data_IF_349400350119
#
_entry.id   IF_349400350119
#
_cell.length_a   1.000
_cell.length_b   1.000
_cell.length_c   1.000
_cell.angle_alpha   90.00
_cell.angle_beta   90.00
_cell.angle_gamma   90.00
#
_symmetry.space_group_name_H-M   'P 1'
#
loop_
_entity.id
_entity.type
_entity.pdbx_description
1 polymer ?
#
# COMPACT_ATOMS: atom_id res chain seq x y z
N UNK A 1 -3.19 -6.55 6.41
CA UNK A 1 -4.17 -7.09 6.08
C UNK A 1 -3.80 -8.54 6.65
N UNK A 2 -4.46 -9.63 6.71
CA UNK A 2 -4.79 -10.77 7.25
C UNK A 2 -5.60 -12.05 6.52
N UNK A 3 -4.74 -13.03 6.37
CA UNK A 3 -5.59 -14.15 5.80
C UNK A 3 -4.69 -15.58 6.12
N UNK A 4 -5.28 -16.71 6.92
CA UNK A 4 -4.91 -17.68 7.55
C UNK A 4 -4.08 -17.16 8.63
N UNK A 5 -4.41 -16.28 9.33
CA UNK A 5 -3.55 -15.98 10.62
C UNK A 5 -2.58 -15.68 10.29
N UNK A 6 -1.64 -15.16 8.78
CA UNK A 6 -0.64 -14.71 8.19
C UNK A 6 -0.60 -12.59 7.73
N UNK A 7 -0.35 -12.09 8.64
CA UNK A 7 -0.17 -10.69 8.69
C UNK A 7 0.78 -10.04 7.94
N UNK A 8 0.42 -9.29 6.74
CA UNK A 8 0.81 -8.72 5.49
C UNK A 8 0.67 -7.02 5.77
N UNK A 9 2.26 -6.48 6.56
CA UNK A 9 1.96 -5.10 6.41
C UNK A 9 1.94 -4.61 4.96
N UNK A 10 1.71 -3.54 4.39
CA UNK A 10 1.73 -2.72 3.61
C UNK A 10 1.90 -1.66 3.88
N UNK A 11 3.27 -0.32 2.92
CA UNK A 11 3.33 0.47 3.51
C UNK A 11 3.02 1.08 4.60
N UNK A 12 4.10 0.73 5.57
CA UNK A 12 4.08 1.06 7.19
C UNK A 12 4.48 3.03 7.10
N UNK A 13 3.48 3.86 6.60
CA UNK A 13 4.54 5.24 6.67
C UNK A 13 4.36 6.17 7.74
N UNK A 14 4.20 7.09 7.69
CA UNK A 14 4.12 7.83 9.21
C UNK A 14 3.20 7.71 10.13
N UNK A 15 2.88 7.09 11.56
CA UNK A 15 2.12 7.04 12.66
C UNK A 15 1.54 5.86 12.49
N UNK A 16 2.02 4.44 11.19
CA UNK A 16 1.28 3.27 11.10
C UNK A 16 1.60 2.62 12.81
N UNK A 17 2.95 2.38 12.95
CA UNK A 17 3.61 1.14 13.39
C UNK A 17 2.72 1.59 15.19
N UNK A 18 2.68 2.27 15.54
CA UNK A 18 1.94 3.46 16.81
C UNK A 18 0.55 3.06 17.34
N UNK A 19 0.08 3.09 15.97
CA UNK A 19 -1.50 2.78 15.48
C UNK A 19 -1.43 0.96 15.56
N UNK A 20 -0.36 0.31 14.43
CA UNK A 20 -1.10 -0.86 14.92
C UNK A 20 -0.87 -1.48 16.34
N UNK A 21 0.42 -1.30 16.97
CA UNK A 21 0.65 -1.59 18.32
C UNK A 21 -0.47 -1.25 19.30
N UNK A 22 -1.66 -1.07 18.78
CA UNK A 22 -2.80 -0.61 19.31
C UNK A 22 -3.98 -1.91 19.58
N UNK A 23 -3.23 -2.77 18.54
CA UNK A 23 -4.18 -3.93 18.31
C UNK A 23 -3.58 -5.26 18.00
N UNK A 24 -1.62 -5.04 17.82
CA UNK A 24 -1.14 -6.26 17.71
C UNK A 24 0.47 -6.31 18.49
N UNK A 25 0.86 -7.03 18.66
CA UNK A 25 2.25 -7.13 18.75
C UNK A 25 3.03 -7.26 17.29
N UNK A 26 4.60 -6.38 17.72
CA UNK A 26 5.46 -6.03 16.59
C UNK A 26 5.87 -7.12 15.72
N UNK A 27 6.07 -8.63 16.65
CA UNK A 27 6.05 -9.93 16.05
C UNK A 27 5.15 -10.28 15.66
N UNK A 28 3.58 -10.03 16.14
CA UNK A 28 2.58 -10.52 14.86
C UNK A 28 2.65 -10.45 13.43
N UNK A 29 3.57 -9.38 13.25
CA UNK A 29 3.83 -8.96 11.81
C UNK A 29 4.76 -10.19 11.05
N UNK A 30 4.19 -10.83 9.71
CA UNK A 30 4.83 -11.18 9.79
C UNK A 30 5.70 -11.48 7.63
N UNK A 31 5.17 -10.44 7.55
CA UNK A 31 5.89 -9.66 6.07
C UNK A 31 5.37 -8.30 5.88
N UNK A 32 6.47 -7.43 4.84
CA UNK A 32 6.14 -5.98 4.70
C UNK A 32 6.69 -6.17 3.41
N UNK A 33 5.54 -5.49 2.69
CA UNK A 33 5.45 -4.73 1.39
C UNK A 33 5.70 -3.10 1.59
N UNK A 34 6.41 -3.38 0.34
CA UNK A 34 6.51 -1.36 0.21
C UNK A 34 6.59 -1.27 -1.28
N UNK A 35 5.40 0.03 -1.49
CA UNK A 35 5.12 0.10 -2.98
C UNK A 35 6.40 0.99 -3.51
N UNK A 36 6.89 2.15 -2.92
CA UNK A 36 8.15 2.90 -3.04
C UNK A 36 8.70 3.72 -2.04
N UNK A 37 9.73 4.19 -2.11
CA UNK A 37 10.72 4.80 -0.89
C UNK A 37 10.47 6.09 -0.76
N UNK A 38 8.97 6.77 -1.07
CA UNK A 38 8.80 8.12 0.03
C UNK A 38 8.34 7.90 1.56
N UNK A 39 8.85 8.71 2.23
CA UNK A 39 8.67 8.73 3.84
C UNK A 39 7.08 7.84 4.38
N UNK A 40 6.44 8.57 3.77
CA UNK A 40 5.15 8.38 3.86
C UNK A 40 4.37 7.42 3.75
N UNK A 41 5.17 6.80 3.03
CA UNK A 41 5.13 4.79 2.87
C UNK A 41 5.86 3.61 3.15
N UNK A 42 7.30 4.35 4.08
CA UNK A 42 8.52 3.55 4.23
C UNK A 42 8.92 3.88 5.73
N UNK A 43 8.62 5.47 6.23
CA UNK A 43 9.25 5.67 7.82
C UNK A 43 9.24 5.09 8.56
N UNK A 44 7.50 3.87 8.67
CA UNK A 44 7.40 3.18 10.38
C UNK A 44 8.11 1.81 9.77
N UNK A 45 8.96 1.69 8.93
CA UNK A 45 9.55 0.25 9.18
C UNK A 45 10.95 0.28 9.80
N UNK A 46 11.66 1.26 9.97
CA UNK A 46 12.24 1.51 11.07
C UNK A 46 12.35 1.38 12.77
N UNK A 47 10.74 1.91 13.09
CA UNK A 47 10.59 1.68 14.77
C UNK A 47 9.91 0.78 14.45
N UNK A 48 9.35 -0.09 13.52
CA UNK A 48 9.11 -1.66 13.34
C UNK A 48 10.19 -2.94 13.73
N UNK A 49 11.06 -2.55 12.97
CA UNK A 49 12.26 -3.55 12.97
C UNK A 49 12.86 -3.04 14.78
N UNK A 50 13.04 -1.87 15.16
CA UNK A 50 13.37 -1.94 16.61
C UNK A 50 12.59 -2.27 17.63
N UNK A 51 11.29 -2.58 17.18
CA UNK A 51 10.06 -2.89 18.64
C UNK A 51 10.31 -4.56 17.72
N UNK A 52 11.20 -5.11 17.13
CA UNK A 52 11.03 -6.52 16.82
C UNK A 52 12.06 -6.82 17.56
N UNK A 53 13.04 -5.99 17.34
CA UNK A 53 14.72 -6.66 17.31
C UNK A 53 15.04 -6.31 18.50
N UNK A 54 14.74 -5.39 18.94
CA UNK A 54 15.62 -4.57 20.36
C UNK A 54 14.63 -5.53 22.18
N UNK A 55 14.47 -6.48 21.97
CA UNK A 55 14.41 -7.47 23.16
C UNK A 55 15.05 -8.42 23.78
N UNK A 56 14.56 -9.25 24.52
CA UNK A 56 15.23 -10.23 25.11
C UNK A 56 15.48 -11.81 23.80
N UNK A 57 14.31 -11.92 23.73
CA UNK A 57 13.79 -12.74 22.88
C UNK A 57 13.44 -12.82 21.33
N UNK A 58 14.14 -12.21 20.34
CA UNK A 58 13.57 -11.66 19.46
C UNK A 58 13.01 -12.15 18.04
N UNK A 59 12.23 -12.24 17.73
CA UNK A 59 11.70 -13.01 16.35
C UNK A 59 12.40 -13.50 15.51
N UNK A 60 12.40 -14.32 14.60
CA UNK A 60 13.25 -14.60 13.02
C UNK A 60 13.40 -13.20 12.41
N UNK A 61 14.00 -13.00 11.60
CA UNK A 61 13.62 -11.70 10.50
C UNK A 61 12.81 -11.57 10.22
N UNK A 62 12.42 -10.38 9.71
CA UNK A 62 11.14 -10.23 8.97
C UNK A 62 11.06 -9.72 7.56
N UNK A 63 10.77 -10.83 6.54
CA UNK A 63 10.71 -10.79 5.01
C UNK A 63 10.22 -9.32 4.97
N UNK A 64 11.17 -7.97 4.00
CA UNK A 64 10.69 -7.20 3.75
C UNK A 64 10.85 -7.04 1.97
N UNK A 65 9.54 -6.55 1.66
CA UNK A 65 9.37 -6.95 -0.11
C UNK A 65 9.40 -5.59 -0.18
N UNK A 66 10.57 -4.68 -1.26
CA UNK A 66 10.56 -3.59 -1.72
C UNK A 66 10.76 -3.50 -3.14
N UNK A 67 11.12 -2.42 -3.88
CA UNK A 67 11.41 -2.41 -5.32
C UNK A 67 13.36 -1.88 -4.77
N UNK A 68 14.31 -2.06 -6.07
CA UNK A 68 15.58 -2.18 -5.56
C UNK A 68 15.83 -0.10 -5.04
N UNK A 69 16.58 -0.46 -4.12
CA UNK A 69 17.13 1.00 -3.51
C UNK A 69 15.93 1.58 -3.10
N UNK A 70 14.98 1.02 -2.69
CA UNK A 70 13.81 2.08 -2.40
C UNK A 70 13.71 2.28 -0.62
N UNK A 71 14.26 1.93 0.01
CA UNK A 71 14.78 1.70 1.32
C UNK A 71 16.43 1.99 1.71
N UNK A 72 16.75 2.34 1.21
CA UNK A 72 17.98 2.97 1.25
C UNK A 72 18.29 3.83 2.59
N UNK A 73 17.43 4.70 2.03
CA UNK A 73 17.50 5.97 3.15
C UNK A 73 16.57 5.79 4.64
N UNK A 74 16.08 4.68 4.46
CA UNK A 74 15.11 4.25 5.83
C UNK A 74 16.06 3.70 6.78
N UNK A 75 16.20 2.45 5.90
CA UNK A 75 17.72 1.43 6.78
C UNK A 75 18.86 1.86 7.38
N UNK A 76 19.02 3.11 6.33
CA UNK A 76 19.90 3.84 7.06
C UNK A 76 20.09 4.83 7.68
N UNK A 77 18.83 4.88 8.58
CA UNK A 77 18.67 5.75 9.87
C UNK A 77 19.05 5.24 10.94
N UNK A 78 19.73 3.87 11.24
CA UNK A 78 20.59 3.35 12.26
C UNK A 78 21.99 3.58 11.58
N UNK A 79 22.36 3.58 12.80
CA UNK A 79 24.35 3.17 12.87
C UNK A 79 24.26 1.86 11.86
N UNK A 80 25.25 1.32 10.80
CA UNK A 80 25.60 0.19 10.21
C UNK A 80 25.45 -0.44 11.16
N UNK A 81 24.49 -2.50 10.45
CA UNK A 81 24.65 -3.35 11.22
C UNK A 81 23.82 -3.53 12.31
N UNK A 82 23.41 -2.39 12.54
CA UNK A 82 22.10 -2.73 14.25
C UNK A 82 20.79 -3.27 13.61
N UNK A 83 20.22 -3.29 12.79
CA UNK A 83 19.24 -3.83 12.25
C UNK A 83 19.66 -4.96 11.41
N UNK A 84 20.61 -5.45 10.94
CA UNK A 84 21.43 -6.32 10.02
C UNK A 84 20.19 -7.80 9.72
N UNK A 85 19.78 -8.32 11.39
CA UNK A 85 19.49 -9.32 11.92
C UNK A 85 18.09 -8.96 11.76
N UNK A 86 17.35 -8.23 11.78
CA UNK A 86 15.92 -7.90 11.50
C UNK A 86 15.29 -7.86 10.87
N UNK A 87 15.85 -8.01 9.75
CA UNK A 87 14.83 -8.11 8.07
C UNK A 87 15.52 -8.83 7.35
N UNK A 88 14.83 -9.70 6.60
CA UNK A 88 15.61 -9.86 5.23
C UNK A 88 14.80 -9.41 3.97
N UNK A 89 15.69 -8.71 3.20
CA UNK A 89 15.32 -7.70 2.21
C UNK A 89 15.19 -8.54 0.79
N UNK A 90 14.08 -8.35 0.59
CA UNK A 90 13.24 -9.36 -0.88
C UNK A 90 13.21 -8.09 -1.99
N UNK A 91 14.20 -7.60 -2.73
CA UNK A 91 14.01 -6.80 -3.93
C UNK A 91 13.42 -7.45 -4.92
N UNK A 92 12.32 -7.17 -5.42
CA UNK A 92 11.96 -7.54 -6.78
C UNK A 92 11.41 -6.59 -8.43
N UNK A 93 11.64 -7.32 -9.23
CA UNK A 93 11.36 -6.23 -9.91
C UNK A 93 9.83 -6.26 -10.74
N UNK A 94 9.20 -5.23 -10.79
CA UNK A 94 7.78 -4.74 -10.90
C UNK A 94 7.28 -5.22 -12.28
N UNK A 95 6.17 -6.02 -12.16
CA UNK A 95 5.78 -6.56 -13.78
C UNK A 95 5.68 -7.93 -13.59
N UNK A 96 6.38 -8.48 -12.46
CA UNK A 96 6.19 -10.08 -12.18
C UNK A 96 5.24 -10.08 -10.86
N UNK A 97 5.47 -11.66 -10.88
CA UNK A 97 4.59 -12.12 -9.64
C UNK A 97 5.10 -12.98 -8.78
N UNK A 98 5.06 -13.21 -7.51
CA UNK A 98 6.30 -13.27 -5.74
C UNK A 98 4.80 -13.96 -5.00
N UNK A 99 5.07 -14.53 -4.10
CA UNK A 99 4.64 -15.00 -3.23
C UNK A 99 4.98 -14.49 -1.77
N UNK A 100 4.08 -13.84 -1.04
CA UNK A 100 4.20 -13.56 0.27
C UNK A 100 3.52 -14.52 1.15
N UNK A 101 3.49 -15.36 1.99
CA UNK A 101 3.11 -16.22 2.90
C UNK A 101 1.72 -16.57 2.12
N UNK A 102 0.37 -16.60 2.32
CA UNK A 102 -0.40 -16.99 1.46
C UNK A 102 -0.97 -16.40 0.68
N UNK A 103 -0.01 -15.07 0.45
CA UNK A 103 -1.07 -14.46 -1.11
C UNK A 103 -0.03 -14.90 -2.01
N UNK A 104 -0.72 -14.73 -3.43
CA UNK A 104 -0.22 -14.81 -4.75
C UNK A 104 -0.52 -13.24 -4.94
N UNK A 105 1.11 -12.51 -5.14
CA UNK A 105 0.87 -11.46 -5.83
C UNK A 105 1.68 -10.59 -6.77
N UNK A 106 0.96 -9.73 -8.08
CA UNK A 106 1.67 -9.40 -8.93
C UNK A 106 1.69 -8.35 -9.04
N UNK A 107 3.02 -7.51 -9.16
CA UNK A 107 3.26 -6.16 -9.19
C UNK A 107 2.62 -5.52 -10.76
N UNK A 108 3.28 -4.12 -10.23
CA UNK A 108 3.02 -3.06 -11.80
C UNK A 108 3.74 -2.09 -11.45
N UNK A 109 4.80 -1.40 -12.64
CA UNK A 109 5.23 -0.52 -12.18
C UNK A 109 4.08 0.90 -12.62
N UNK A 110 3.63 1.56 -11.92
CA UNK A 110 2.79 2.85 -11.85
C UNK A 110 3.18 3.76 -12.25
N UNK A 111 3.08 4.79 -13.04
CA UNK A 111 3.80 6.22 -12.71
C UNK A 111 3.84 7.31 -11.51
N UNK A 112 4.83 7.05 -11.27
CA UNK A 112 4.97 8.19 -10.09
C UNK A 112 6.42 8.63 -10.17
N UNK A 113 6.58 10.14 -9.17
CA UNK A 113 8.24 10.24 -9.34
C UNK A 113 9.29 9.86 -9.25
N UNK A 114 8.72 8.65 -8.22
CA UNK A 114 9.95 7.69 -8.01
C UNK A 114 9.18 6.21 -8.90
N UNK A 115 9.84 4.53 -9.06
CA UNK A 115 9.48 3.83 -9.07
C UNK A 115 8.47 3.38 -8.05
N UNK A 116 7.34 3.07 -8.41
CA UNK A 116 6.19 2.76 -7.21
C UNK A 116 5.39 1.51 -7.76
N UNK A 117 5.40 0.34 -7.54
CA UNK A 117 5.19 -0.78 -7.54
C UNK A 117 3.44 -0.85 -6.69
N UNK A 118 2.42 -0.94 -7.97
CA UNK A 118 1.22 -1.08 -7.40
C UNK A 118 1.13 -2.52 -7.19
N UNK A 119 0.53 -3.46 -6.38
CA UNK A 119 0.66 -5.07 -6.18
C UNK A 119 -1.14 -4.95 -5.74
N UNK A 120 -1.53 -6.46 -6.72
CA UNK A 120 -2.50 -7.10 -7.03
C UNK A 120 -2.80 -8.49 -5.51
N UNK A 121 -3.11 -8.66 -4.33
CA UNK A 121 -3.18 -9.10 -3.76
C UNK A 121 -4.13 -10.81 -4.13
N UNK A 122 -3.90 -12.14 -3.97
CA UNK A 122 -5.17 -13.05 -4.10
C UNK A 122 -4.91 -13.92 -3.48
N UNK A 123 -5.78 -13.83 -2.73
CA UNK A 123 -5.87 -15.30 -1.11
C UNK A 123 -7.37 -16.22 -1.73
N UNK A 124 -6.96 -17.53 -2.08
CA UNK A 124 -8.16 -18.25 -2.62
C UNK A 124 -8.92 -17.36 -3.51
N UNK A 125 -10.29 -17.24 -3.35
CA UNK A 125 -10.75 -16.35 -4.62
C UNK A 125 -11.18 -14.88 -4.34
N UNK A 126 -10.06 -14.36 -3.20
CA UNK A 126 -10.50 -12.91 -2.91
C UNK A 126 -9.41 -11.86 -3.66
N UNK A 127 -9.89 -11.19 -4.50
CA UNK A 127 -8.08 -10.23 -4.75
C UNK A 127 -8.49 -8.54 -4.33
N UNK A 128 -7.33 -8.20 -4.05
CA UNK A 128 -7.13 -6.85 -3.34
C UNK A 128 -6.52 -6.11 -4.27
N UNK A 129 -6.60 -4.94 -4.68
CA UNK A 129 -5.54 -4.25 -5.78
C UNK A 129 -5.27 -2.88 -4.59
N UNK A 130 -3.63 -2.46 -5.14
CA UNK A 130 -3.41 -1.20 -4.16
C UNK A 130 -2.14 -0.76 -4.71
N UNK A 131 -2.68 0.47 -5.13
CA UNK A 131 -1.81 1.04 -6.56
C UNK A 131 -0.86 1.71 -5.58
N UNK A 132 -0.20 2.01 -4.82
CA UNK A 132 0.78 3.04 -3.89
C UNK A 132 0.30 4.74 -4.41
N UNK A 133 1.43 5.35 -4.81
CA UNK A 133 1.15 6.66 -5.62
C UNK A 133 1.28 6.49 -7.00
N UNK A 134 0.48 7.22 -7.74
CA UNK A 134 0.53 7.19 -8.94
C UNK A 134 -0.87 8.10 -9.86
N UNK A 135 0.05 8.40 -10.85
CA UNK A 135 -1.38 9.22 -11.99
C UNK A 135 -1.60 7.97 -12.86
N UNK A 136 -3.23 8.35 -13.07
CA UNK A 136 -4.06 7.32 -14.22
C UNK A 136 -3.05 6.95 -14.96
N UNK A 137 -3.03 5.74 -15.22
CA UNK A 137 -2.66 4.53 -16.31
C UNK A 137 -3.21 3.73 -16.59
N UNK A 138 -3.25 2.92 -18.04
CA UNK A 138 -3.88 1.36 -18.12
C UNK A 138 -3.38 0.62 -17.28
N UNK A 139 -1.87 0.53 -16.65
CA UNK A 139 -1.39 -0.44 -16.08
C UNK A 139 -2.05 -0.30 -14.16
N UNK A 140 -3.02 0.35 -14.01
CA UNK A 140 -3.62 0.79 -13.20
C UNK A 140 -5.03 -0.17 -13.00
N UNK A 141 -5.06 0.57 -14.41
CA UNK A 141 -7.01 -0.71 -14.72
C UNK A 141 -6.74 -1.96 -14.80
N UNK A 142 -5.42 -2.75 -15.33
CA UNK A 142 -4.66 -3.62 -15.41
C UNK A 142 -4.39 -4.38 -14.19
N UNK A 143 -4.30 -4.06 -13.14
CA UNK A 143 -3.48 -4.36 -11.54
C UNK A 143 -5.06 -4.65 -11.04
N UNK A 144 -6.26 -3.47 -11.12
CA UNK A 144 -7.27 -3.49 -10.89
C UNK A 144 -8.37 -4.42 -10.96
N UNK A 145 -7.99 -5.23 -12.45
CA UNK A 145 -9.26 -5.71 -13.34
C UNK A 145 -9.66 -6.70 -12.36
N UNK A 146 -11.40 -6.49 -12.48
CA UNK A 146 -12.13 -7.80 -11.43
C UNK A 146 -11.62 -7.40 -9.85
N UNK A 147 -10.95 -6.64 -9.34
CA UNK A 147 -10.84 -6.65 -8.32
C UNK A 147 -11.92 -6.70 -6.99
N UNK A 148 -11.56 -7.73 -5.87
CA UNK A 148 -13.10 -7.67 -5.20
C UNK A 148 -13.16 -6.15 -4.37
N UNK A 149 -11.81 -5.40 -4.21
CA UNK A 149 -11.51 -4.31 -3.78
C UNK A 149 -10.42 -3.48 -4.53
N UNK A 150 -10.25 -1.79 -5.21
CA UNK A 150 -9.37 -1.85 -5.20
C UNK A 150 -8.93 -0.17 -4.02
N UNK A 151 -7.66 -0.60 -3.49
CA UNK A 151 -7.75 0.63 -2.99
C UNK A 151 -6.90 1.37 -3.72
N UNK A 152 -7.53 2.76 -3.78
CA UNK A 152 -6.06 3.46 -4.48
C UNK A 152 -6.01 5.27 -4.27
N UNK A 153 -4.99 5.77 -4.29
CA UNK A 153 -4.64 7.14 -3.92
C UNK A 153 -5.72 8.05 -4.69
N UNK A 154 -6.16 8.91 -3.62
CA UNK A 154 -6.72 10.14 -4.46
C UNK A 154 -6.47 11.48 -3.80
N UNK A 155 -5.15 11.55 -3.96
CA UNK A 155 -4.41 13.33 -3.34
C UNK A 155 -5.05 13.75 -3.69
N UNK A 156 -6.13 14.13 -4.74
CA UNK A 156 -6.88 15.57 -4.94
C UNK A 156 -8.85 14.52 -5.14
N UNK A 157 -9.39 15.78 -4.55
CA UNK A 157 -10.87 15.18 -4.70
C UNK A 157 -11.22 15.35 -6.50
N UNK A 158 -11.39 16.07 -7.41
CA UNK A 158 -11.82 16.35 -7.99
C UNK A 158 -10.83 16.66 -9.37
N UNK A 159 -9.33 18.18 -9.43
CA UNK A 159 -8.55 17.93 -10.06
C UNK A 159 -7.29 17.92 -9.99
N UNK A 160 -6.34 17.07 -10.26
CA UNK A 160 -4.68 17.23 -10.47
C UNK A 160 -4.26 18.87 -10.91
N UNK A 161 -3.29 19.37 -9.91
CA UNK A 161 -2.76 20.43 -10.52
C UNK A 161 -1.80 20.31 -11.67
N UNK A 162 -1.40 20.99 -12.45
CA UNK A 162 -0.76 20.96 -13.90
C UNK A 162 0.97 20.34 -13.43
N UNK A 163 1.28 20.30 -12.29
CA UNK A 163 2.95 20.01 -12.18
C UNK A 163 2.72 18.37 -11.24
N UNK A 164 1.51 17.90 -10.33
CA UNK A 164 1.45 17.24 -10.03
C UNK A 164 1.36 15.23 -11.01
N UNK A 165 -0.08 16.43 -12.05
CA UNK A 165 -0.44 15.36 -13.06
C UNK A 165 -0.29 14.15 -13.34
N UNK A 166 1.25 14.11 -13.44
CA UNK A 166 2.35 13.04 -13.95
C UNK A 166 2.74 12.27 -12.83
N UNK A 167 2.11 12.07 -11.91
CA UNK A 167 2.11 11.48 -10.50
C UNK A 167 1.17 11.06 -9.84
N UNK A 168 0.31 11.86 -9.33
CA UNK A 168 -0.71 12.16 -8.45
C UNK A 168 -2.32 11.79 -9.36
N UNK A 169 -3.29 11.36 -8.64
CA UNK A 169 -4.90 10.91 -9.05
C UNK A 169 -5.53 11.95 -8.26
N UNK A 170 -6.64 12.13 -8.98
CA UNK A 170 -8.05 12.33 -7.97
C UNK A 170 -8.95 11.28 -8.16
N UNK A 171 -9.73 11.74 -7.03
CA UNK A 171 -11.03 10.95 -6.71
C UNK A 171 -11.81 10.30 -7.72
N UNK A 172 -12.03 11.75 -8.62
CA UNK A 172 -12.73 10.92 -10.11
C UNK A 172 -11.98 10.45 -10.74
N UNK A 173 -10.76 10.44 -11.40
CA UNK A 173 -9.98 9.67 -12.34
C UNK A 173 -9.76 8.43 -11.62
N UNK A 174 -9.78 8.14 -10.59
CA UNK A 174 -10.10 6.62 -9.81
C UNK A 174 -11.11 6.43 -9.97
N UNK A 175 -12.14 6.92 -9.77
CA UNK A 175 -13.76 6.46 -10.14
C UNK A 175 -13.30 6.05 -11.45
N UNK A 176 -13.38 6.47 -12.40
CA UNK A 176 -12.86 5.78 -13.96
C UNK A 176 -12.52 4.75 -14.07
N UNK A 177 -11.00 4.79 -13.54
CA UNK A 177 -10.10 3.62 -13.72
C UNK A 177 -11.12 2.26 -12.68
N UNK A 178 -11.54 2.08 -11.47
CA UNK A 178 -12.88 1.26 -11.10
C UNK A 178 -13.43 0.78 -12.12
N UNK A 179 -13.87 1.63 -12.59
CA UNK A 179 -15.34 1.41 -13.38
C UNK A 179 -15.39 0.77 -14.64
N UNK A 180 -13.75 0.96 -15.23
CA UNK A 180 -12.96 -0.01 -16.65
C UNK A 180 -12.47 -0.61 -16.06
N UNK A 181 -11.69 -1.11 -14.91
CA UNK A 181 -11.28 -2.15 -14.11
C UNK A 181 -12.68 -3.40 -13.85
N UNK A 182 -14.00 -2.61 -13.60
CA UNK A 182 -14.73 -3.39 -13.16
C UNK A 182 -14.36 -4.19 -11.98
N UNK A 183 -13.88 -2.97 -10.81
CA UNK A 183 -13.50 -3.49 -9.54
C UNK A 183 -14.91 -3.51 -8.90
N UNK A 184 -15.06 -4.50 -7.80
CA UNK A 184 -16.39 -4.48 -7.19
C UNK A 184 -16.76 -3.11 -5.96
N UNK A 185 -15.85 -2.81 -5.18
CA UNK A 185 -15.74 -1.88 -4.06
C UNK A 185 -14.64 -1.37 -4.53
N UNK A 186 -14.33 0.05 -4.07
CA UNK A 186 -13.47 1.16 -4.67
C UNK A 186 -13.09 2.03 -2.78
N UNK A 187 -12.14 1.89 -2.37
CA UNK A 187 -11.64 2.84 -1.11
C UNK A 187 -10.36 3.74 -1.90
N UNK A 188 -10.83 4.82 -1.57
CA UNK A 188 -9.97 5.82 -1.93
C UNK A 188 -8.97 6.34 -0.72
N UNK A 189 -7.43 6.73 -0.71
CA UNK A 189 -6.73 6.52 0.16
C UNK A 189 -5.72 7.90 -0.28
N UNK A 190 -4.90 8.19 0.31
CA UNK A 190 -4.20 9.48 0.49
C UNK A 190 -4.33 10.54 0.08
N UNK A 191 -5.95 10.80 0.58
CA UNK A 191 -5.85 12.07 0.39
C UNK A 191 -5.52 13.26 0.87
N UNK A 192 -5.29 14.47 0.68
CA UNK A 192 -4.41 15.51 1.13
C UNK A 192 -4.72 16.08 1.58
N UNK A 193 -4.18 16.49 3.09
CA UNK A 193 -4.45 17.04 4.45
C UNK A 193 -5.30 18.17 3.89
N UNK A 194 -6.38 18.25 4.68
CA UNK A 194 -7.55 19.45 4.22
C UNK A 194 -8.61 19.09 2.75
N UNK A 195 -8.40 18.40 2.58
CA UNK A 195 -9.24 17.39 0.97
C UNK A 195 -10.54 16.95 1.75
N UNK A 196 -11.41 17.49 1.89
CA UNK A 196 -12.81 17.32 1.94
C UNK A 196 -13.30 15.70 0.98
N UNK A 197 -13.65 14.75 2.11
CA UNK A 197 -13.43 13.75 2.25
C UNK A 197 -14.30 12.48 1.54
N UNK A 198 -15.70 13.90 1.68
CA UNK A 198 -16.99 13.93 1.32
C UNK A 198 -17.22 14.07 -0.18
N UNK A 199 -16.48 15.72 -0.57
CA UNK A 199 -16.51 15.97 -2.30
C UNK A 199 -15.47 14.87 -2.80
N UNK A 200 -14.45 13.97 -2.12
CA UNK A 200 -14.04 13.22 -2.73
C UNK A 200 -14.44 12.15 -3.43
N UNK A 201 -15.14 11.61 -2.17
CA UNK A 201 -16.17 10.11 -2.60
C UNK A 201 -17.22 10.68 -3.31
N UNK A 202 -17.73 11.98 -3.12
CA UNK A 202 -18.65 12.10 -4.68
C UNK A 202 -18.11 12.44 -5.90
N UNK A 203 -16.67 12.51 -5.90
CA UNK A 203 -16.24 12.94 -7.51
C UNK A 203 -15.87 11.88 -8.01
N UNK A 204 -15.67 10.41 -6.86
CA UNK A 204 -15.34 9.10 -7.47
C UNK A 204 -16.73 9.12 -8.01
N UNK A 205 -18.03 8.71 -6.96
CA UNK A 205 -18.83 8.47 -7.02
C UNK A 205 -19.91 8.91 -8.30
N UNK A 206 -19.46 10.16 -8.84
CA UNK A 206 -19.59 10.41 -10.15
C UNK A 206 -19.39 9.58 -11.31
N UNK A 207 -18.20 9.04 -11.51
CA UNK A 207 -17.58 8.09 -12.80
C UNK A 207 -17.99 6.77 -12.81
N UNK A 208 -18.23 6.05 -10.97
CA UNK A 208 -18.51 5.06 -10.54
C UNK A 208 -19.58 4.27 -9.99
N UNK A 209 -20.13 3.36 -10.78
CA UNK A 209 -21.19 2.74 -10.32
C UNK A 209 -21.84 1.65 -9.20
N UNK A 210 -20.18 1.35 -8.71
CA UNK A 210 -19.71 0.68 -7.42
C UNK A 210 -19.53 1.33 -6.27
N UNK A 211 -19.44 0.14 -5.04
CA UNK A 211 -19.48 0.73 -3.69
C UNK A 211 -17.99 1.56 -3.90
N UNK A 212 -18.23 2.79 -3.43
CA UNK A 212 -16.94 3.91 -2.95
C UNK A 212 -17.07 4.00 -1.16
N UNK A 213 -15.74 3.92 -1.04
CA UNK A 213 -15.17 4.66 0.41
C UNK A 213 -14.19 5.09 0.77
N UNK A 214 -13.83 5.44 1.77
CA UNK A 214 -12.35 6.37 2.65
C UNK A 214 -12.00 5.55 3.27
N UNK A 215 -10.72 5.20 3.11
CA UNK A 215 -9.94 4.94 3.61
C UNK A 215 -9.46 5.43 5.07
N UNK A 216 -10.36 4.85 6.16
CA UNK A 216 -9.89 5.73 7.86
C UNK A 216 -8.85 5.26 8.61
N UNK A 217 -8.58 5.89 9.56
CA UNK A 217 -7.57 4.94 10.57
C UNK A 217 -8.61 4.11 11.30
N UNK A 218 -8.37 2.57 11.39
CA UNK A 218 -9.06 1.30 12.19
C UNK A 218 -10.10 1.12 11.25
N UNK A 219 -10.12 1.20 9.97
CA UNK A 219 -11.25 0.93 9.02
C UNK A 219 -10.66 -0.31 9.07
N UNK A 220 -11.76 -1.79 9.23
CA UNK A 220 -11.47 -2.88 9.00
C UNK A 220 -12.82 -3.45 7.64
N UNK A 221 -11.90 -3.86 6.41
CA UNK A 221 -12.50 -4.68 5.68
C UNK A 221 -13.17 -5.85 5.75
N UNK A 222 -13.92 -6.75 5.81
CA UNK A 222 -13.89 -7.86 5.43
C UNK A 222 -14.00 -8.43 4.14
N UNK A 223 -13.69 -9.37 3.42
CA UNK A 223 -13.58 -9.69 1.34
C UNK A 223 -14.56 -10.53 1.77
N UNK A 224 -14.96 -11.36 2.74
CA UNK A 224 -15.15 -13.03 3.08
C UNK A 224 -16.23 -13.34 1.99
#
# INVERSE_FOLDING_TARGET
>A
MEHDGFRLLVDPGYATVPRLLERITADQVDAVFISHGHPDHCADLNPLLRARTLRDDPPAPLPVYSLPGALDAVLALDRPGMLTDAYVLHEFTAGGSLDIGPFHARTRLLPHSVPNAGIRLTAGERVLAYTGDTCPSPDVVDLARGADLLLAEATYADRVPEDSRRHLSSARQVGRQAKEAGARHLLLTHLQPGTDATAAQAAAEAEYDGETGIATSGLTIDLS
#
